data_IF_402125266586
#
_entry.id   IF_402125266586
#
_cell.length_a   1.000
_cell.length_b   1.000
_cell.length_c   1.000
_cell.angle_alpha   90.00
_cell.angle_beta   90.00
_cell.angle_gamma   90.00
#
_symmetry.space_group_name_H-M   'P 1'
#
loop_
_entity.id
_entity.type
_entity.pdbx_description
1 polymer ?
#
# COMPACT_ATOMS: atom_id res chain seq x y z
N UNK A 1 -38.00 9.21 -9.37
CA UNK A 1 -37.12 8.82 -10.62
C UNK A 1 -36.51 10.05 -10.98
N UNK A 2 -34.99 10.19 -10.68
CA UNK A 2 -34.47 11.50 -11.37
C UNK A 2 -34.58 11.72 -11.89
N UNK A 3 -35.36 12.45 -13.38
CA UNK A 3 -34.89 13.05 -14.85
C UNK A 3 -33.23 13.19 -15.21
N UNK A 4 -33.16 12.10 -16.07
CA UNK A 4 -32.20 12.12 -16.83
C UNK A 4 -31.92 13.62 -17.08
N UNK A 5 -30.84 14.50 -17.38
CA UNK A 5 -30.42 16.19 -17.67
C UNK A 5 -29.55 15.97 -18.35
N UNK A 6 -28.88 14.64 -18.63
CA UNK A 6 -27.85 14.34 -19.99
C UNK A 6 -28.22 13.28 -20.50
N UNK A 7 -27.16 13.11 -21.70
CA UNK A 7 -27.49 11.94 -22.52
C UNK A 7 -27.14 10.77 -21.74
N UNK A 8 -26.96 9.83 -22.36
CA UNK A 8 -27.08 8.34 -21.60
C UNK A 8 -25.52 8.02 -21.13
N UNK A 9 -24.86 8.62 -21.76
CA UNK A 9 -22.96 8.54 -21.77
C UNK A 9 -22.39 9.50 -20.81
N UNK A 10 -23.07 10.60 -20.68
CA UNK A 10 -22.66 11.85 -19.97
C UNK A 10 -23.00 11.01 -18.24
N UNK A 11 -24.34 10.35 -18.03
CA UNK A 11 -25.03 10.21 -17.04
C UNK A 11 -23.78 8.94 -16.64
N UNK A 12 -23.66 8.05 -17.38
CA UNK A 12 -22.50 6.76 -16.86
C UNK A 12 -21.28 7.61 -16.70
N UNK A 13 -20.66 8.57 -17.50
CA UNK A 13 -19.58 9.26 -17.29
C UNK A 13 -19.72 9.66 -15.35
N UNK A 14 -20.98 10.05 -14.96
CA UNK A 14 -20.93 10.80 -13.88
C UNK A 14 -20.95 9.40 -12.65
N UNK A 15 -21.88 8.40 -12.73
CA UNK A 15 -21.80 7.08 -12.14
C UNK A 15 -20.88 6.23 -12.37
N UNK A 16 -19.82 6.17 -13.41
CA UNK A 16 -18.41 5.68 -12.76
C UNK A 16 -17.69 6.75 -12.09
N UNK A 17 -17.89 7.84 -11.93
CA UNK A 17 -16.47 9.02 -11.49
C UNK A 17 -17.16 8.86 -9.79
N UNK A 18 -18.92 8.75 -9.89
CA UNK A 18 -19.05 8.57 -8.06
C UNK A 18 -18.87 7.78 -7.33
N UNK A 19 -17.85 6.46 -8.25
CA UNK A 19 -17.76 5.10 -6.85
C UNK A 19 -16.23 5.16 -7.13
N UNK A 20 -15.43 6.49 -7.42
CA UNK A 20 -13.95 6.82 -7.10
C UNK A 20 -14.26 7.22 -5.41
N UNK A 21 -13.35 7.22 -4.75
CA UNK A 21 -13.16 7.44 -3.39
C UNK A 21 -12.93 8.84 -3.46
N UNK A 22 -13.82 9.40 -2.24
CA UNK A 22 -13.54 10.97 -2.64
C UNK A 22 -14.05 11.94 -3.79
N UNK A 23 -15.19 10.96 -4.23
CA UNK A 23 -16.26 11.82 -5.71
C UNK A 23 -17.36 11.41 -5.05
N UNK A 24 -18.03 11.90 -4.12
CA UNK A 24 -19.56 12.28 -3.55
C UNK A 24 -20.31 12.54 -5.55
N UNK A 25 -21.64 12.09 -5.28
CA UNK A 25 -22.82 12.34 -6.40
C UNK A 25 -22.29 13.96 -6.95
N UNK A 26 -22.23 14.94 -6.05
CA UNK A 26 -22.07 16.25 -6.55
C UNK A 26 -21.01 16.75 -6.91
N UNK A 27 -19.91 15.91 -6.75
CA UNK A 27 -18.33 16.01 -7.02
C UNK A 27 -17.92 15.52 -8.73
N UNK A 28 -19.05 14.24 -8.59
CA UNK A 28 -18.53 13.57 -10.14
C UNK A 28 -19.53 14.34 -10.87
N UNK A 29 -20.34 14.84 -10.42
CA UNK A 29 -21.05 15.69 -11.73
C UNK A 29 -20.00 16.94 -12.09
N UNK A 30 -19.45 17.75 -11.30
CA UNK A 30 -18.92 18.67 -11.35
C UNK A 30 -17.69 18.09 -12.20
N UNK A 31 -17.19 17.30 -11.80
CA UNK A 31 -15.71 16.54 -12.37
C UNK A 31 -16.41 16.23 -13.95
N UNK A 32 -17.18 15.30 -14.39
CA UNK A 32 -17.87 15.31 -15.47
C UNK A 32 -18.22 16.36 -16.38
N UNK A 33 -18.57 17.79 -15.75
CA UNK A 33 -19.09 18.84 -16.62
C UNK A 33 -17.51 19.34 -16.74
N UNK A 34 -16.92 19.50 -15.98
CA UNK A 34 -15.48 19.81 -16.50
C UNK A 34 -14.93 19.39 -17.45
N UNK A 35 -14.53 18.05 -17.62
CA UNK A 35 -13.91 17.39 -18.38
C UNK A 35 -14.70 17.03 -19.78
N UNK A 36 -16.21 17.15 -19.68
CA UNK A 36 -17.02 17.28 -21.03
C UNK A 36 -16.47 18.94 -21.47
N UNK A 37 -16.50 19.76 -20.64
CA UNK A 37 -16.31 21.43 -21.60
C UNK A 37 -14.71 21.41 -21.95
N UNK A 38 -13.88 20.94 -21.56
CA UNK A 38 -12.57 20.65 -21.38
C UNK A 38 -12.03 19.54 -22.65
N UNK A 39 -12.95 18.98 -23.60
CA UNK A 39 -13.51 17.29 -23.88
C UNK A 39 -11.57 17.23 -24.86
N UNK A 40 -10.58 17.79 -25.39
CA UNK A 40 -9.74 18.14 -26.22
C UNK A 40 -8.76 17.95 -25.13
N UNK A 41 -8.81 19.08 -24.72
CA UNK A 41 -7.42 18.85 -24.10
C UNK A 41 -7.65 18.49 -22.09
N UNK A 42 -8.68 17.46 -21.89
CA UNK A 42 -8.70 16.51 -20.92
C UNK A 42 -9.16 15.53 -21.08
N UNK A 43 -10.49 15.06 -21.12
CA UNK A 43 -11.46 14.63 -21.38
C UNK A 43 -10.56 13.02 -22.26
N UNK A 44 -10.36 13.67 -23.79
CA UNK A 44 -9.49 12.54 -24.64
C UNK A 44 -8.16 12.14 -23.76
N UNK A 45 -7.10 12.99 -23.77
CA UNK A 45 -5.79 12.29 -22.87
C UNK A 45 -6.09 11.81 -22.12
N UNK A 46 -7.22 11.83 -20.61
CA UNK A 46 -7.23 10.94 -19.54
C UNK A 46 -8.13 10.11 -19.76
N UNK A 47 -8.71 9.68 -20.98
CA UNK A 47 -9.53 8.74 -21.50
C UNK A 47 -8.46 7.95 -22.27
N UNK A 48 -7.48 8.03 -22.73
CA UNK A 48 -6.11 7.19 -23.51
C UNK A 48 -5.20 6.76 -22.65
N UNK A 49 -4.84 7.95 -21.22
CA UNK A 49 -3.91 7.25 -20.29
C UNK A 49 -5.10 6.17 -19.51
N UNK A 50 -6.08 6.21 -19.36
CA UNK A 50 -6.42 4.82 -18.40
C UNK A 50 -6.49 3.57 -19.11
N UNK A 51 -6.87 3.81 -20.94
CA UNK A 51 -6.76 2.68 -21.41
C UNK A 51 -5.54 1.95 -21.74
N UNK A 52 -4.50 3.45 -21.57
CA UNK A 52 -3.13 2.49 -21.81
C UNK A 52 -3.01 2.00 -20.39
N UNK A 53 -3.28 2.85 -19.08
CA UNK A 53 -2.69 2.24 -17.82
C UNK A 53 -3.76 0.76 -17.82
N UNK A 54 -4.50 0.59 -17.97
CA UNK A 54 -5.34 -0.65 -18.03
C UNK A 54 -4.85 -1.84 -18.91
N UNK A 55 -3.99 -1.47 -19.87
CA UNK A 55 -3.37 -2.67 -20.75
C UNK A 55 -2.32 -2.87 -20.36
N UNK A 56 -1.56 -2.27 -19.77
CA UNK A 56 -0.11 -2.68 -19.28
C UNK A 56 0.11 -2.26 -17.86
N UNK A 57 -0.74 -2.43 -16.88
CA UNK A 57 -0.84 -2.37 -15.60
C UNK A 57 -0.47 -4.08 -15.22
N UNK A 58 0.38 -4.42 -14.57
CA UNK A 58 0.74 -5.91 -13.76
C UNK A 58 1.35 -5.88 -12.81
N UNK A 59 1.18 -7.13 -11.88
CA UNK A 59 1.41 -7.04 -10.46
C UNK A 59 2.69 -7.83 -10.56
N UNK A 60 4.10 -7.22 -10.29
CA UNK A 60 5.18 -7.96 -9.85
C UNK A 60 5.19 -9.35 -9.53
N UNK A 61 5.48 -10.28 -10.16
CA UNK A 61 6.00 -11.40 -9.56
C UNK A 61 6.60 -11.91 -8.20
N UNK A 62 7.75 -10.92 -8.07
CA UNK A 62 8.98 -10.76 -6.95
C UNK A 62 8.64 -10.08 -5.59
N UNK A 63 7.54 -9.09 -6.07
CA UNK A 63 7.33 -8.54 -5.06
C UNK A 63 6.29 -8.05 -4.25
N UNK A 64 4.79 -8.22 -5.70
CA UNK A 64 3.75 -7.47 -5.43
C UNK A 64 3.43 -6.64 -5.97
N UNK A 65 3.98 -5.84 -6.21
CA UNK A 65 4.10 -4.21 -6.56
C UNK A 65 3.41 -3.87 -7.52
N UNK A 66 2.63 -3.03 -7.75
CA UNK A 66 2.11 -2.61 -9.38
C UNK A 66 2.87 -1.60 -10.24
N UNK A 67 3.06 -1.86 -11.14
CA UNK A 67 3.96 -1.64 -12.36
C UNK A 67 3.65 -1.57 -13.50
N UNK A 68 4.24 -1.46 -14.72
CA UNK A 68 4.20 -1.63 -15.85
C UNK A 68 5.06 -2.74 -16.44
N UNK A 69 5.83 -2.89 -15.75
CA UNK A 69 6.53 -3.74 -15.89
C UNK A 69 6.98 -5.12 -14.95
N UNK A 70 7.23 -6.24 -15.24
CA UNK A 70 7.51 -7.46 -13.91
C UNK A 70 9.16 -8.33 -14.69
N UNK A 71 9.81 -8.00 -13.76
CA UNK A 71 9.79 -7.25 -12.71
C UNK A 71 9.81 -6.02 -12.68
N UNK A 72 9.05 -5.37 -11.59
CA UNK A 72 9.05 -4.06 -11.35
C UNK A 72 10.20 -2.98 -11.46
N UNK A 73 10.05 -1.53 -11.82
CA UNK A 73 11.15 -1.01 -11.63
C UNK A 73 12.39 -1.26 -10.25
N UNK A 74 11.42 -0.85 -9.03
CA UNK A 74 12.39 -1.44 -7.77
C UNK A 74 12.73 -2.87 -7.48
N UNK A 75 12.41 -3.88 -8.39
CA UNK A 75 12.71 -4.94 -8.16
C UNK A 75 13.91 -5.00 -9.00
N UNK A 76 14.27 -4.32 -9.85
CA UNK A 76 15.36 -4.25 -10.83
C UNK A 76 16.31 -2.82 -10.82
N UNK A 77 15.70 -2.02 -9.82
CA UNK A 77 16.80 -1.04 -9.87
C UNK A 77 18.57 -1.32 -9.16
N UNK A 78 19.71 -1.66 -9.36
CA UNK A 78 20.75 -2.22 -8.93
C UNK A 78 21.13 -0.89 -7.42
N UNK A 79 20.78 -0.28 -7.22
CA UNK A 79 20.76 0.47 -6.22
C UNK A 79 20.35 0.36 -4.71
N UNK A 80 19.61 -0.82 -4.49
CA UNK A 80 19.07 -1.17 -3.86
C UNK A 80 19.40 -2.43 -3.48
N UNK A 81 19.61 -2.39 -1.91
CA UNK A 81 20.27 -2.92 -0.92
C UNK A 81 19.52 -4.59 -1.23
N UNK A 82 19.96 -5.86 -1.39
CA UNK A 82 19.01 -6.97 -1.88
C UNK A 82 18.99 -7.99 0.00
N UNK A 83 20.23 -7.32 0.93
CA UNK A 83 19.84 -7.41 2.30
C UNK A 83 19.21 -7.43 3.20
N UNK A 84 17.85 -6.27 2.82
CA UNK A 84 16.52 -5.99 3.29
C UNK A 84 15.66 -6.32 2.45
N UNK A 85 14.75 -6.79 3.50
CA UNK A 85 13.18 -7.15 2.52
C UNK A 85 12.36 -6.29 3.38
N UNK A 86 11.58 -4.98 3.00
CA UNK A 86 10.66 -4.36 3.57
C UNK A 86 9.43 -4.96 3.31
N UNK A 87 8.32 -5.19 4.24
CA UNK A 87 7.02 -6.14 4.07
C UNK A 87 5.92 -4.93 4.52
N UNK A 88 5.12 -4.80 3.51
CA UNK A 88 3.87 -4.05 3.47
C UNK A 88 2.50 -4.71 3.70
N UNK A 89 1.72 -4.61 4.17
CA UNK A 89 0.52 -4.88 3.70
C UNK A 89 -0.52 -5.08 2.33
N UNK A 90 -0.22 -3.18 1.91
CA UNK A 90 -0.75 -2.93 0.74
C UNK A 90 -0.15 -1.97 -0.35
N UNK A 91 -0.35 -1.85 -1.41
CA UNK A 91 0.33 -1.36 -2.25
C UNK A 91 0.46 0.06 -2.11
N UNK A 92 -0.16 0.87 -1.57
CA UNK A 92 -0.75 2.37 -1.06
C UNK A 92 0.12 2.21 0.26
N UNK A 93 0.84 1.35 0.87
CA UNK A 93 2.02 1.43 2.35
C UNK A 93 3.36 1.23 1.65
N UNK A 94 3.68 0.69 0.17
CA UNK A 94 4.93 0.85 -0.23
C UNK A 94 5.20 1.98 -0.69
N UNK A 95 4.07 2.59 -1.53
CA UNK A 95 4.09 3.78 -2.23
C UNK A 95 4.24 5.44 -1.34
N UNK A 96 3.62 5.16 -0.12
CA UNK A 96 3.99 6.01 0.80
C UNK A 96 5.07 6.11 1.90
N UNK A 97 5.87 4.40 1.77
CA UNK A 97 7.08 4.45 2.18
C UNK A 97 8.59 4.93 1.41
N UNK A 98 7.89 4.46 0.05
CA UNK A 98 8.84 5.00 -0.97
C UNK A 98 8.97 6.37 -1.45
N UNK A 99 7.61 7.46 -1.13
CA UNK A 99 8.08 8.49 -1.41
C UNK A 99 9.01 9.40 -0.01
N UNK A 100 9.31 8.54 1.15
CA UNK A 100 9.57 9.52 2.07
C UNK A 100 11.09 9.17 2.00
N UNK A 101 11.49 8.45 1.08
CA UNK A 101 13.28 7.99 0.86
C UNK A 101 14.06 7.14 1.70
N UNK A 102 13.00 6.99 3.10
CA UNK A 102 13.81 5.82 4.44
C UNK A 102 14.04 4.43 3.71
N UNK A 103 13.68 4.38 2.84
CA UNK A 103 13.81 2.47 2.37
C UNK A 103 14.73 2.35 0.83
N UNK A 104 16.00 1.87 1.49
CA UNK A 104 17.12 1.28 0.69
C UNK A 104 16.60 0.00 0.31
N UNK A 105 16.17 -0.31 1.11
CA UNK A 105 15.82 -2.37 0.60
C UNK A 105 14.61 -2.65 -0.47
N UNK A 106 14.74 -3.87 -0.50
CA UNK A 106 13.38 -4.63 -1.30
C UNK A 106 12.25 -4.34 -0.93
N UNK A 107 10.88 -4.44 -1.44
CA UNK A 107 9.75 -4.59 -1.19
C UNK A 107 8.99 -5.66 -1.22
N UNK A 108 8.19 -6.11 -0.14
CA UNK A 108 7.20 -7.08 0.00
C UNK A 108 6.09 -6.94 0.05
N UNK A 109 5.08 -7.16 -0.69
CA UNK A 109 3.70 -6.65 -0.49
C UNK A 109 2.66 -8.07 -0.37
N UNK A 110 2.03 -7.91 0.90
CA UNK A 110 1.45 -9.19 1.31
C UNK A 110 -0.19 -9.29 0.80
N UNK A 111 -0.68 -8.28 0.16
CA UNK A 111 -1.88 -8.04 -0.37
C UNK A 111 -2.94 -7.79 0.92
N UNK A 112 -2.80 -7.92 1.96
CA UNK A 112 -3.27 -7.39 3.05
C UNK A 112 -2.91 -7.58 4.25
N UNK A 113 -3.91 -7.73 5.37
CA UNK A 113 -3.03 -8.84 6.90
C UNK A 113 -4.30 -9.65 7.35
N UNK A 114 -4.09 -9.96 8.40
CA UNK A 114 -4.95 -11.57 8.81
C UNK A 114 -6.31 -10.82 9.47
N UNK A 115 -7.36 -11.46 9.07
CA UNK A 115 -8.20 -10.35 9.59
C UNK A 115 -9.93 -11.52 9.37
N UNK A 116 -9.74 -11.73 11.30
CA UNK A 116 -11.16 -12.51 11.22
C UNK A 116 -12.73 -12.20 10.86
N UNK A 117 -12.06 -11.10 11.35
CA UNK A 117 -13.49 -10.60 10.91
C UNK A 117 -14.25 -9.94 9.14
N UNK A 118 -12.55 -10.11 8.53
CA UNK A 118 -12.92 -10.13 7.21
C UNK A 118 -12.52 -11.40 5.62
N UNK A 119 -12.53 -12.39 7.11
CA UNK A 119 -12.21 -13.77 6.99
C UNK A 119 -11.23 -13.79 5.85
N UNK A 120 -9.82 -12.94 5.96
CA UNK A 120 -8.56 -12.72 5.43
C UNK A 120 -7.41 -13.96 6.11
N UNK A 121 -7.29 -15.40 5.78
CA UNK A 121 -6.42 -16.17 5.81
C UNK A 121 -4.96 -16.25 5.76
N UNK A 122 -4.13 -16.97 6.36
CA UNK A 122 -3.00 -17.10 5.20
C UNK A 122 -3.02 -16.89 4.29
N UNK A 123 -3.63 -17.95 3.89
CA UNK A 123 -3.56 -18.53 2.23
C UNK A 123 -3.95 -17.17 1.16
N UNK A 124 -4.41 -16.31 1.87
CA UNK A 124 -5.02 -15.13 0.76
C UNK A 124 -3.65 -14.05 1.40
N UNK A 125 -2.97 -14.61 1.81
CA UNK A 125 -1.49 -13.57 1.49
C UNK A 125 0.09 -13.76 0.92
N UNK A 126 0.27 -13.16 0.44
CA UNK A 126 1.84 -13.99 -0.53
C UNK A 126 2.88 -14.15 0.93
N UNK A 127 3.03 -15.09 1.52
CA UNK A 127 3.32 -15.77 2.49
C UNK A 127 4.77 -16.51 2.37
N UNK A 128 4.30 -17.48 1.75
CA UNK A 128 4.93 -18.35 1.68
C UNK A 128 6.26 -17.95 -0.18
N UNK A 129 5.74 -16.78 -0.36
CA UNK A 129 6.65 -16.56 -1.17
C UNK A 129 7.90 -15.02 -0.81
N UNK A 130 7.65 -14.84 0.05
CA UNK A 130 8.12 -14.04 1.47
C UNK A 130 9.37 -14.55 1.93
N UNK A 131 8.65 -16.03 2.66
CA UNK A 131 9.46 -17.13 2.89
C UNK A 131 10.87 -17.53 2.19
N UNK A 132 10.03 -17.42 1.08
CA UNK A 132 11.50 -18.10 0.05
C UNK A 132 12.23 -17.41 -0.01
N UNK A 133 11.74 -15.70 -0.33
CA UNK A 133 12.71 -14.44 -0.67
C UNK A 133 13.70 -14.53 0.58
N UNK A 134 13.05 -14.80 1.99
CA UNK A 134 13.67 -14.21 3.37
C UNK A 134 14.66 -15.75 3.47
N UNK A 135 14.26 -16.93 2.61
CA UNK A 135 15.43 -17.43 2.89
C UNK A 135 16.67 -17.42 2.03
N UNK A 136 16.93 -16.58 1.43
CA UNK A 136 18.07 -16.49 0.43
C UNK A 136 19.06 -16.25 1.69
N UNK A 137 20.64 -16.86 1.40
CA UNK A 137 21.71 -16.25 2.64
C UNK A 137 22.05 -14.77 1.91
N UNK A 138 21.54 -14.11 1.07
CA UNK A 138 22.15 -12.35 1.02
C UNK A 138 21.24 -11.65 1.83
N UNK A 139 20.03 -11.61 2.47
CA UNK A 139 18.67 -11.50 2.94
C UNK A 139 19.10 -11.61 4.61
N UNK A 140 19.35 -10.39 4.93
CA UNK A 140 19.84 -10.48 6.97
C UNK A 140 18.83 -9.73 7.68
N UNK A 141 17.90 -9.44 6.73
CA UNK A 141 16.89 -8.44 7.92
C UNK A 141 15.57 -8.29 6.63
N UNK A 142 14.83 -8.70 7.67
CA UNK A 142 12.99 -8.46 7.06
C UNK A 142 12.54 -7.20 8.27
N UNK A 143 12.17 -6.04 7.56
CA UNK A 143 11.95 -5.07 7.60
C UNK A 143 9.83 -5.14 8.12
N UNK A 144 9.15 -5.47 8.74
CA UNK A 144 7.67 -5.51 9.06
C UNK A 144 7.14 -4.05 8.91
N UNK A 145 6.99 -3.68 7.93
CA UNK A 145 5.98 -1.94 8.25
C UNK A 145 4.68 -2.24 7.57
N UNK A 146 3.94 -2.93 8.68
CA UNK A 146 2.75 -3.21 9.04
C UNK A 146 1.87 -2.10 10.07
N UNK A 147 0.93 -1.77 9.38
CA UNK A 147 0.13 -0.75 10.46
C UNK A 147 0.09 -1.34 11.93
N UNK A 148 -0.24 -0.75 12.87
CA UNK A 148 -0.47 -0.84 14.03
C UNK A 148 -1.70 -0.98 14.52
N UNK A 149 -2.46 -1.60 13.92
CA UNK A 149 -3.87 -2.25 14.26
C UNK A 149 -4.03 -3.66 15.16
N UNK A 150 -4.65 -4.22 15.32
CA UNK A 150 -4.61 -5.34 16.13
C UNK A 150 -4.54 -6.06 15.12
N UNK A 151 -5.05 -6.43 13.86
CA UNK A 151 -4.97 -7.20 12.67
C UNK A 151 -3.67 -6.99 11.84
N UNK A 152 -2.88 -5.79 12.18
CA UNK A 152 -1.68 -5.51 11.54
C UNK A 152 -0.53 -6.60 12.78
N UNK A 153 -0.67 -6.23 14.11
CA UNK A 153 0.29 -7.07 14.87
C UNK A 153 0.12 -8.26 15.21
N UNK A 154 -1.14 -9.04 14.56
CA UNK A 154 -1.26 -10.38 14.72
C UNK A 154 -0.78 -11.00 13.38
N UNK A 155 -0.28 -10.00 12.49
CA UNK A 155 -0.18 -10.74 11.02
C UNK A 155 1.54 -10.41 11.67
N UNK A 156 2.39 -9.00 12.10
CA UNK A 156 3.35 -9.24 12.44
C UNK A 156 4.17 -10.47 13.05
N UNK A 157 3.32 -11.02 14.34
CA UNK A 157 3.78 -11.77 15.08
C UNK A 157 3.46 -13.31 14.32
N UNK A 158 2.63 -13.77 13.42
CA UNK A 158 2.33 -14.55 12.76
C UNK A 158 3.71 -14.83 11.67
N UNK A 159 4.15 -14.00 11.20
CA UNK A 159 5.33 -13.66 10.10
C UNK A 159 6.46 -14.09 10.94
N UNK A 160 6.68 -13.34 12.19
CA UNK A 160 8.05 -13.73 13.15
C UNK A 160 7.95 -15.39 13.75
N UNK A 161 6.74 -15.45 13.85
CA UNK A 161 6.53 -17.53 13.85
C UNK A 161 6.98 -18.16 12.86
N UNK A 162 6.54 -18.25 12.04
CA UNK A 162 6.24 -18.35 10.47
C UNK A 162 8.28 -18.33 9.75
N UNK A 163 9.02 -16.91 10.60
CA UNK A 163 10.39 -16.70 10.14
C UNK A 163 11.23 -17.51 10.98
N UNK A 164 10.98 -18.01 12.30
CA UNK A 164 11.83 -18.60 13.54
C UNK A 164 12.84 -19.52 12.96
N UNK A 165 12.77 -19.87 12.10
CA UNK A 165 13.71 -20.95 11.69
C UNK A 165 15.15 -20.93 10.73
N UNK A 166 14.28 -19.28 10.17
CA UNK A 166 15.60 -18.36 9.14
C UNK A 166 16.29 -17.92 10.11
N UNK A 167 17.64 -18.04 9.63
CA UNK A 167 18.68 -16.75 10.21
C UNK A 167 18.51 -15.55 9.51
N UNK A 168 17.08 -14.70 10.13
CA UNK A 168 17.02 -13.69 9.40
C UNK A 168 16.87 -12.73 10.46
N UNK A 169 17.26 -11.39 10.71
CA UNK A 169 16.83 -10.79 11.89
C UNK A 169 15.24 -10.11 11.06
N UNK A 170 14.20 -10.11 12.13
CA UNK A 170 12.71 -9.84 11.74
C UNK A 170 12.83 -8.45 12.34
N UNK A 171 12.37 -7.46 11.94
CA UNK A 171 12.28 -5.81 13.00
C UNK A 171 11.13 -5.88 12.14
N UNK A 172 10.23 -4.27 13.17
CA UNK A 172 9.27 -3.79 13.14
C UNK A 172 9.32 -2.06 12.76
N UNK A 173 8.72 -1.25 12.61
CA UNK A 173 8.86 -0.04 12.71
C UNK A 173 8.36 0.24 13.81
N UNK A 174 9.25 1.57 14.43
CA UNK A 174 8.96 1.91 15.26
C UNK A 174 7.37 2.62 16.12
N UNK A 175 6.99 2.24 17.14
CA UNK A 175 6.11 3.13 17.45
C UNK A 175 6.35 3.95 18.68
N UNK A 176 5.51 5.38 18.38
CA UNK A 176 5.62 6.61 19.62
C UNK A 176 5.11 8.06 19.04
N UNK A 177 5.62 8.92 19.90
CA UNK A 177 5.47 10.22 19.43
C UNK A 177 5.92 10.95 18.05
N UNK A 178 4.90 11.25 17.04
CA UNK A 178 5.58 11.84 16.05
C UNK A 178 6.19 12.93 15.96
N UNK A 179 7.52 13.28 15.24
CA UNK A 179 8.24 14.10 15.36
C UNK A 179 7.36 15.36 14.94
N UNK A 180 7.88 16.52 15.96
CA UNK A 180 6.80 18.00 15.98
C UNK A 180 5.38 17.90 16.40
N UNK A 181 5.26 16.72 17.19
CA UNK A 181 3.84 16.09 17.73
C UNK A 181 4.13 16.71 19.34
N UNK A 182 3.06 17.63 19.63
CA UNK A 182 3.04 17.97 20.99
C UNK A 182 1.79 16.67 21.90
N UNK A 183 2.31 16.43 23.10
CA UNK A 183 1.74 15.58 24.01
C UNK A 183 0.69 15.50 23.77
N UNK A 184 -0.27 16.56 24.27
CA UNK A 184 -1.49 16.93 24.72
C UNK A 184 -2.81 16.43 23.13
N UNK A 185 -1.88 16.70 22.13
CA UNK A 185 -2.91 15.95 21.11
C UNK A 185 -3.02 14.53 20.58
N UNK A 186 -2.19 13.80 21.41
CA UNK A 186 -2.02 12.17 21.26
C UNK A 186 -3.03 11.35 21.98
N UNK A 187 -3.66 10.39 21.91
CA UNK A 187 -4.25 9.17 22.27
C UNK A 187 -4.10 8.61 23.43
N UNK A 188 -4.31 8.42 24.29
CA UNK A 188 -3.54 7.77 25.42
C UNK A 188 -2.92 6.04 24.98
N UNK A 189 -3.34 5.43 23.94
CA UNK A 189 -2.55 4.45 23.29
C UNK A 189 -1.61 4.47 22.31
N UNK A 190 -1.18 5.74 21.65
CA UNK A 190 0.13 5.98 21.79
C UNK A 190 0.94 6.43 22.93
N UNK A 191 0.76 7.24 23.58
CA UNK A 191 1.32 7.60 24.53
C UNK A 191 1.92 6.83 25.65
N UNK A 192 1.08 5.30 25.73
CA UNK A 192 1.02 4.69 26.59
C UNK A 192 2.46 3.19 25.78
N UNK A 193 2.19 3.38 24.83
CA UNK A 193 3.14 2.32 23.40
C UNK A 193 4.58 3.54 23.44
N UNK A 194 4.58 4.77 23.36
CA UNK A 194 6.16 5.48 23.71
C UNK A 194 6.41 5.40 24.89
N UNK A 195 5.81 5.30 25.87
CA UNK A 195 6.71 5.02 27.45
C UNK A 195 6.89 3.49 27.22
N UNK A 196 6.31 2.52 26.89
CA UNK A 196 6.57 1.31 27.19
C UNK A 196 7.88 0.48 25.86
N UNK A 197 8.25 1.70 24.81
CA UNK A 197 8.81 1.33 23.83
C UNK A 197 10.31 2.48 23.50
N UNK A 198 10.13 3.45 25.17
CA UNK A 198 11.03 3.99 24.97
C UNK A 198 12.68 3.91 24.93
N UNK A 199 13.60 4.29 24.25
CA UNK A 199 15.39 3.73 24.48
C UNK A 199 15.74 4.74 24.95
N UNK A 200 17.33 4.77 25.06
CA UNK A 200 18.09 5.46 26.48
C UNK A 200 18.68 6.37 25.11
N UNK A 201 19.09 7.65 26.07
CA UNK A 201 19.35 9.04 25.17
C UNK A 201 20.62 8.81 24.93
#
# INVERSE_FOLDING_TARGET
>A
MSRAIAGPEIERLIQLLAKLPGLGPRSARRAALHLVKKREQLLGPLSEAMAVARERIVVCARCGNVDTSDPCGLCTDPRRDDSLIVVVADISDLWALERSGAVSGRYHVLGGVLSALDGVRPEHLSLDALVARASDPAVKEVILALNATVDGQTTAHFITDLMAHLPVKVTKLAHGVPVGGELDYLDDGTLAAAIRQRTGF
#
